data_IF_157347580608
#
_entry.id   IF_157347580608
#
_cell.length_a   1.000
_cell.length_b   1.000
_cell.length_c   1.000
_cell.angle_alpha   90.00
_cell.angle_beta   90.00
_cell.angle_gamma   90.00
#
_symmetry.space_group_name_H-M   'P 1'
#
loop_
_entity.id
_entity.type
_entity.pdbx_description
1 polymer ?
#
# COMPACT_ATOMS: atom_id res chain seq x y z
N UNK A 1 68.04 -20.75 9.18
CA UNK A 1 67.25 -20.48 7.68
C UNK A 1 66.35 -19.88 8.45
N UNK A 2 66.04 -18.57 8.86
CA UNK A 2 64.92 -18.25 9.23
C UNK A 2 64.71 -16.50 9.33
N UNK A 3 66.05 -15.69 8.40
CA UNK A 3 66.23 -14.26 8.57
C UNK A 3 65.32 -13.37 7.58
N UNK A 4 65.72 -14.46 6.11
CA UNK A 4 65.65 -13.80 5.06
C UNK A 4 63.78 -13.83 4.97
N UNK A 5 63.62 -14.79 5.20
CA UNK A 5 61.94 -14.75 4.70
C UNK A 5 60.88 -13.84 5.23
N UNK A 6 61.42 -13.17 6.99
CA UNK A 6 60.62 -12.07 7.18
C UNK A 6 60.71 -10.96 6.01
N UNK A 7 61.76 -10.71 6.05
CA UNK A 7 61.78 -9.75 5.59
C UNK A 7 61.24 -9.33 3.96
N UNK A 8 61.45 -10.47 3.39
CA UNK A 8 60.75 -10.60 2.21
C UNK A 8 59.18 -10.13 2.73
N UNK A 9 58.16 -10.55 3.22
CA UNK A 9 56.96 -10.36 3.70
C UNK A 9 56.92 -9.11 4.21
N UNK A 10 57.32 -8.46 4.89
CA UNK A 10 57.94 -6.84 5.14
C UNK A 10 57.18 -6.06 4.06
N UNK A 11 58.38 -6.27 3.31
CA UNK A 11 58.90 -5.70 2.05
C UNK A 11 57.44 -5.52 0.98
N UNK A 12 56.62 -6.81 1.05
CA UNK A 12 55.90 -7.09 0.20
C UNK A 12 54.48 -6.19 0.74
N UNK A 13 54.68 -6.40 1.83
CA UNK A 13 53.26 -5.49 2.58
C UNK A 13 53.36 -4.17 2.76
N UNK A 14 54.66 -3.67 2.30
CA UNK A 14 54.29 -2.31 2.69
C UNK A 14 54.62 -1.92 1.15
N UNK A 15 54.98 -2.62 0.57
CA UNK A 15 54.70 -1.85 -1.28
C UNK A 15 53.21 -1.50 -1.95
N UNK A 16 52.60 -3.15 -1.27
CA UNK A 16 50.99 -2.77 -1.27
C UNK A 16 50.12 -1.90 -0.84
N UNK A 17 50.79 -1.44 0.32
CA UNK A 17 50.07 -0.11 1.12
C UNK A 17 50.51 1.15 0.42
N UNK A 18 51.43 1.02 0.22
CA UNK A 18 51.71 2.53 -0.44
C UNK A 18 50.94 2.83 -1.97
N UNK A 19 50.72 1.57 -2.38
CA UNK A 19 50.09 1.54 -3.56
C UNK A 19 48.64 1.55 -3.81
N UNK A 20 47.96 1.34 -2.72
CA UNK A 20 46.75 1.60 -2.09
C UNK A 20 46.45 3.11 -1.35
N UNK A 21 47.14 3.52 -0.98
CA UNK A 21 47.37 5.13 -0.38
C UNK A 21 47.57 5.87 -1.31
N UNK A 22 48.48 5.59 -2.62
CA UNK A 22 48.61 6.45 -3.81
C UNK A 22 47.42 6.30 -4.63
N UNK A 23 46.76 4.86 -4.69
CA UNK A 23 45.43 5.30 -5.17
C UNK A 23 44.17 5.93 -4.47
N UNK A 24 44.15 5.91 -3.59
CA UNK A 24 43.02 6.69 -2.50
C UNK A 24 43.37 7.96 -2.83
N UNK A 25 44.76 8.60 -2.46
CA UNK A 25 45.18 10.24 -2.86
C UNK A 25 45.05 10.24 -4.25
N UNK A 26 44.56 9.67 -5.56
CA UNK A 26 44.55 10.04 -6.66
C UNK A 26 42.88 10.79 -7.17
N UNK A 27 42.31 10.07 -6.56
CA UNK A 27 41.19 9.79 -6.37
C UNK A 27 40.19 11.28 -5.85
N UNK A 28 41.01 12.06 -4.72
CA UNK A 28 40.69 12.88 -4.13
C UNK A 28 41.49 14.30 -4.94
N UNK A 29 41.53 14.43 -6.04
CA UNK A 29 42.38 15.73 -6.33
C UNK A 29 41.64 16.30 -7.81
N UNK A 30 40.62 16.21 -7.61
CA UNK A 30 39.94 16.93 -9.24
C UNK A 30 38.44 17.26 -9.06
N UNK A 31 37.77 18.41 -8.51
CA UNK A 31 36.61 18.48 -8.65
C UNK A 31 36.81 18.77 -10.16
N UNK A 32 36.12 18.28 -11.25
CA UNK A 32 35.84 18.69 -12.32
C UNK A 32 34.34 19.71 -12.03
N UNK A 33 34.54 20.74 -11.97
CA UNK A 33 33.59 22.03 -12.20
C UNK A 33 33.21 21.91 -13.79
N UNK A 34 32.44 21.69 -14.10
CA UNK A 34 31.22 21.42 -15.17
C UNK A 34 30.58 22.66 -14.41
N UNK A 35 30.72 23.95 -15.47
CA UNK A 35 30.59 25.18 -15.42
C UNK A 35 29.84 24.92 -16.46
N UNK A 36 28.25 24.41 -16.57
CA UNK A 36 27.46 24.59 -18.25
C UNK A 36 27.14 26.16 -17.87
N UNK A 37 27.71 26.69 -18.30
CA UNK A 37 27.33 27.67 -19.23
C UNK A 37 25.55 27.87 -19.62
N UNK A 38 24.84 27.96 -18.70
CA UNK A 38 23.69 28.69 -19.25
C UNK A 38 23.18 29.56 -20.08
N UNK A 39 23.27 29.40 -21.48
CA UNK A 39 22.77 30.08 -22.49
C UNK A 39 21.46 30.28 -22.07
N UNK A 40 21.48 32.00 -22.09
CA UNK A 40 20.45 32.31 -22.21
C UNK A 40 19.51 31.86 -23.84
N UNK A 41 19.11 31.38 -23.81
CA UNK A 41 17.94 31.12 -25.05
C UNK A 41 16.49 31.11 -24.37
N UNK A 42 16.14 32.14 -24.76
CA UNK A 42 14.63 32.63 -24.43
C UNK A 42 13.51 31.28 -25.77
N UNK A 43 13.76 30.04 -25.22
CA UNK A 43 13.38 29.11 -25.72
C UNK A 43 12.55 28.59 -24.44
N UNK A 44 10.79 28.79 -24.64
CA UNK A 44 10.16 28.65 -24.10
C UNK A 44 10.75 27.22 -23.19
N UNK A 45 10.46 27.17 -22.02
CA UNK A 45 10.34 25.61 -21.17
C UNK A 45 9.67 24.59 -22.04
N UNK A 46 10.46 23.41 -22.46
CA UNK A 46 9.67 22.41 -22.45
C UNK A 46 8.01 21.99 -21.94
N UNK A 47 7.47 22.38 -22.71
CA UNK A 47 5.75 21.32 -22.05
C UNK A 47 6.38 20.50 -22.16
N UNK A 48 6.84 19.60 -20.93
CA UNK A 48 6.70 18.00 -20.76
C UNK A 48 5.40 17.41 -21.43
N UNK A 49 5.01 17.22 -22.51
CA UNK A 49 3.97 16.32 -23.15
C UNK A 49 3.40 15.51 -21.69
N UNK A 50 3.07 15.76 -20.77
CA UNK A 50 2.59 14.67 -19.37
C UNK A 50 1.46 13.12 -19.98
N UNK A 51 2.03 12.67 -21.70
CA UNK A 51 1.45 11.49 -21.49
C UNK A 51 2.48 10.72 -20.28
N UNK A 52 1.28 10.17 -19.66
CA UNK A 52 1.83 8.64 -18.97
C UNK A 52 2.58 7.66 -19.42
N UNK A 53 3.40 7.54 -19.76
CA UNK A 53 4.36 6.52 -20.57
C UNK A 53 3.63 4.96 -19.91
N UNK A 54 2.92 4.14 -21.47
CA UNK A 54 2.18 3.04 -20.75
C UNK A 54 2.84 2.10 -21.54
N UNK A 55 4.04 0.62 -20.88
CA UNK A 55 4.46 0.18 -21.71
C UNK A 55 3.77 -1.57 -22.51
N UNK A 56 4.49 -1.70 -23.68
CA UNK A 56 3.79 -2.79 -24.75
C UNK A 56 4.47 -3.86 -24.03
N UNK A 57 4.73 -4.07 -23.06
CA UNK A 57 5.07 -5.36 -22.39
C UNK A 57 3.88 -5.97 -21.75
N UNK A 58 2.76 -5.13 -20.90
CA UNK A 58 1.77 -5.58 -20.28
C UNK A 58 0.57 -5.71 -21.50
N UNK A 59 -0.01 -6.41 -20.74
CA UNK A 59 -1.36 -7.06 -21.80
C UNK A 59 -1.92 -6.11 -22.55
N UNK A 60 -2.67 -6.09 -23.67
CA UNK A 60 -3.44 -5.01 -24.45
C UNK A 60 -4.27 -4.69 -24.04
N UNK A 61 -5.10 -4.99 -23.02
CA UNK A 61 -6.20 -5.47 -22.26
C UNK A 61 -6.16 -3.89 -21.13
N UNK A 62 -4.63 -3.92 -20.23
CA UNK A 62 -4.49 -3.22 -19.73
C UNK A 62 -3.85 -1.91 -20.12
N UNK A 63 -3.47 -1.51 -21.17
CA UNK A 63 -2.78 -0.97 -22.21
C UNK A 63 -4.64 -0.26 -22.49
N UNK A 64 -5.01 -0.95 -23.19
CA UNK A 64 -6.65 0.15 -23.54
C UNK A 64 -7.08 0.73 -22.26
N UNK A 65 -7.18 -0.19 -20.66
CA UNK A 65 -8.12 0.74 -19.82
C UNK A 65 -6.76 1.55 -19.33
N UNK A 66 -5.60 1.99 -19.55
CA UNK A 66 -4.85 2.67 -18.92
C UNK A 66 -4.78 4.00 -19.83
N UNK A 67 -4.81 3.72 -21.32
CA UNK A 67 -5.11 4.74 -22.33
C UNK A 67 -6.41 5.68 -21.81
N UNK A 68 -7.90 5.03 -21.26
CA UNK A 68 -8.89 5.57 -21.22
C UNK A 68 -8.69 5.87 -19.78
N UNK A 69 -8.00 5.50 -18.33
CA UNK A 69 -7.74 6.31 -17.81
C UNK A 69 -7.26 7.80 -17.41
N UNK A 70 -6.36 7.92 -18.42
CA UNK A 70 -5.26 9.12 -18.43
C UNK A 70 -6.46 10.60 -19.25
N UNK A 71 -7.22 9.38 -19.90
CA UNK A 71 -8.12 11.01 -21.27
C UNK A 71 -9.16 11.29 -20.23
N UNK A 72 -9.63 10.70 -18.85
CA UNK A 72 -10.86 11.02 -18.02
C UNK A 72 -10.66 11.21 -16.83
N UNK A 73 -9.88 11.57 -15.92
CA UNK A 73 -9.59 11.73 -14.73
C UNK A 73 -10.30 13.41 -14.48
N UNK A 74 -11.11 13.09 -13.34
CA UNK A 74 -12.12 14.68 -13.20
C UNK A 74 -11.11 15.40 -12.47
N UNK A 75 -11.33 16.65 -12.50
CA UNK A 75 -11.16 17.46 -11.29
C UNK A 75 -11.73 17.93 -10.42
N UNK A 76 -11.28 17.50 -9.31
CA UNK A 76 -12.00 18.10 -7.77
C UNK A 76 -11.86 19.18 -6.66
N UNK A 77 -12.39 20.11 -6.56
CA UNK A 77 -12.08 20.63 -5.07
C UNK A 77 -11.52 19.98 -3.62
N UNK A 78 -10.36 20.58 -3.55
CA UNK A 78 -9.46 20.19 -2.28
C UNK A 78 -10.43 20.93 -0.95
N UNK A 79 -10.95 20.14 -0.09
CA UNK A 79 -11.61 20.48 1.29
C UNK A 79 -10.28 20.71 1.99
N UNK A 80 -10.53 21.52 2.79
CA UNK A 80 -9.88 22.25 4.08
C UNK A 80 -9.39 21.08 4.59
N UNK A 81 -8.70 20.36 5.68
CA UNK A 81 -8.58 19.75 6.89
C UNK A 81 -9.51 18.99 8.07
N UNK A 82 -10.74 19.95 7.97
CA UNK A 82 -11.20 20.06 9.08
C UNK A 82 -13.52 20.45 8.59
N UNK A 83 -12.75 20.59 6.87
CA UNK A 83 -14.28 20.86 5.83
C UNK A 83 -15.24 19.73 5.83
N UNK A 84 -16.13 19.41 6.77
CA UNK A 84 -16.65 18.39 7.25
C UNK A 84 -17.88 18.13 6.00
N UNK A 85 -18.30 19.55 5.47
CA UNK A 85 -18.80 19.68 3.92
C UNK A 85 -18.44 19.37 3.52
N UNK A 86 -17.15 19.56 2.85
CA UNK A 86 -16.37 19.48 1.54
C UNK A 86 -15.96 18.29 1.53
N UNK A 87 -15.66 17.57 2.41
CA UNK A 87 -15.36 16.35 2.71
C UNK A 87 -16.76 15.34 2.48
N UNK A 88 -17.65 15.65 3.20
CA UNK A 88 -18.73 14.88 2.84
C UNK A 88 -19.20 14.88 1.15
N UNK A 89 -19.78 16.26 0.80
CA UNK A 89 -19.82 16.31 -0.69
C UNK A 89 -19.07 15.79 -0.99
N UNK A 90 -17.54 15.76 -1.73
CA UNK A 90 -16.25 15.03 -2.26
C UNK A 90 -16.55 13.66 -2.34
N UNK A 91 -16.82 12.98 -1.29
CA UNK A 91 -17.35 11.35 -0.98
C UNK A 91 -18.11 11.15 -1.72
N UNK A 92 -19.35 11.39 -1.77
CA UNK A 92 -20.49 11.48 -2.08
C UNK A 92 -20.40 11.60 -3.77
N UNK A 93 -19.66 12.48 -4.15
CA UNK A 93 -19.62 12.31 -5.66
C UNK A 93 -18.49 11.96 -6.12
N UNK A 94 -17.45 10.87 -5.39
CA UNK A 94 -16.44 9.84 -5.79
C UNK A 94 -17.51 8.35 -5.96
N UNK A 95 -18.01 8.34 -4.39
CA UNK A 95 -18.79 6.85 -4.48
C UNK A 95 -20.45 6.92 -5.87
N UNK A 96 -20.42 7.85 -6.28
CA UNK A 96 -21.36 7.99 -7.40
C UNK A 96 -20.80 7.53 -8.50
N UNK A 97 -19.44 7.12 -8.65
CA UNK A 97 -18.54 7.26 -10.14
C UNK A 97 -18.35 5.65 -10.42
N UNK A 98 -18.93 4.91 -9.39
CA UNK A 98 -18.36 3.46 -9.37
C UNK A 98 -17.03 2.87 -9.52
N UNK A 99 -16.32 3.65 -8.87
CA UNK A 99 -14.55 3.54 -9.13
C UNK A 99 -14.62 1.90 -9.02
N UNK A 100 -14.50 1.24 -7.45
CA UNK A 100 -14.53 -0.18 -7.45
C UNK A 100 -15.00 -0.94 -8.52
N UNK A 101 -15.73 -0.36 -9.41
CA UNK A 101 -16.28 -1.27 -10.59
C UNK A 101 -17.85 -1.05 -10.41
N UNK A 102 -18.71 -1.42 -11.49
CA UNK A 102 -20.03 -1.09 -11.64
C UNK A 102 -21.10 -2.39 -11.12
N UNK A 103 -22.00 -2.31 -10.33
CA UNK A 103 -22.98 -3.31 -9.79
C UNK A 103 -23.12 -4.71 -10.27
N UNK A 104 -23.08 -4.16 -11.48
CA UNK A 104 -23.46 -5.22 -12.57
C UNK A 104 -22.59 -6.89 -12.39
N UNK A 105 -20.95 -6.17 -12.40
CA UNK A 105 -19.95 -6.77 -11.81
C UNK A 105 -19.98 -7.64 -10.44
N UNK A 106 -19.91 -6.55 -9.70
CA UNK A 106 -20.52 -7.00 -8.41
C UNK A 106 -21.82 -8.86 -8.19
N UNK A 107 -22.51 -8.25 -8.98
CA UNK A 107 -23.46 -9.25 -8.66
C UNK A 107 -23.27 -10.10 -9.72
N UNK A 108 -22.20 -10.07 -10.32
CA UNK A 108 -22.24 -11.27 -11.54
C UNK A 108 -21.02 -12.57 -10.60
N UNK A 109 -20.80 -11.83 -9.64
CA UNK A 109 -20.21 -13.23 -8.32
C UNK A 109 -21.21 -14.28 -7.70
N UNK A 110 -22.32 -13.67 -7.68
CA UNK A 110 -23.47 -14.01 -6.82
C UNK A 110 -23.17 -14.96 -5.28
N UNK A 111 -22.71 -13.68 -5.09
CA UNK A 111 -22.15 -13.81 -3.36
C UNK A 111 -23.34 -13.69 -2.28
N UNK A 112 -23.51 -14.18 -1.04
CA UNK A 112 -24.42 -14.07 -0.42
C UNK A 112 -23.90 -12.93 0.68
N UNK A 113 -24.34 -11.26 0.23
CA UNK A 113 -23.82 -10.06 1.29
C UNK A 113 -25.37 -9.61 2.13
N UNK A 114 -24.69 -9.59 3.63
CA UNK A 114 -25.32 -9.31 4.44
C UNK A 114 -25.00 -8.07 5.34
N UNK A 115 -25.78 -7.38 5.34
CA UNK A 115 -25.41 -6.25 6.07
C UNK A 115 -25.39 -6.37 7.80
N UNK A 116 -24.54 -6.34 8.46
CA UNK A 116 -24.67 -6.32 9.76
C UNK A 116 -23.90 -5.55 10.56
N UNK A 117 -23.65 -5.72 12.22
CA UNK A 117 -22.59 -5.11 13.04
C UNK A 117 -21.57 -6.18 13.65
N UNK A 118 -20.85 -6.07 13.92
CA UNK A 118 -19.30 -6.57 15.00
C UNK A 118 -18.51 -5.42 15.58
N UNK A 119 -18.06 -6.11 16.17
CA UNK A 119 -17.88 -5.24 17.54
C UNK A 119 -18.46 -3.16 17.78
N UNK A 120 -19.83 -3.76 17.84
CA UNK A 120 -20.06 -1.93 17.85
C UNK A 120 -19.95 -1.40 16.25
N UNK A 121 -19.23 -2.12 15.33
CA UNK A 121 -19.20 -1.33 13.55
C UNK A 121 -19.86 -1.85 12.96
N UNK A 122 -20.72 -1.37 11.86
CA UNK A 122 -21.47 -1.92 10.27
C UNK A 122 -20.09 -2.30 9.71
N UNK A 123 -20.81 -3.34 9.28
CA UNK A 123 -19.91 -4.66 8.51
C UNK A 123 -20.95 -5.29 7.58
N UNK A 124 -19.83 -5.38 5.85
CA UNK A 124 -20.78 -6.06 5.38
C UNK A 124 -20.03 -7.57 5.36
N UNK A 125 -20.70 -8.66 5.75
CA UNK A 125 -20.52 -10.39 5.62
C UNK A 125 -20.42 -10.47 4.20
N UNK A 126 -20.08 -10.81 3.41
CA UNK A 126 -19.63 -11.39 2.40
C UNK A 126 -19.71 -13.03 2.04
N UNK A 127 -20.16 -13.55 1.89
CA UNK A 127 -20.00 -15.26 1.48
C UNK A 127 -19.87 -15.32 0.10
N UNK A 128 -18.45 -16.13 -0.74
CA UNK A 128 -19.21 -16.12 -2.25
C UNK A 128 -20.05 -17.26 -2.48
N UNK A 129 -20.38 -17.70 -3.97
CA UNK A 129 -20.92 -18.76 -4.41
C UNK A 129 -20.48 -19.91 -3.89
N UNK A 130 -21.22 -20.87 -3.76
CA UNK A 130 -20.93 -22.12 -2.94
C UNK A 130 -20.31 -22.07 -1.52
N UNK A 131 -20.03 -21.12 -0.88
CA UNK A 131 -19.30 -20.84 0.48
C UNK A 131 -19.84 -22.33 1.41
N UNK A 132 -18.53 -22.46 2.31
CA UNK A 132 -18.82 -23.35 2.90
C UNK A 132 -17.65 -22.85 4.36
N UNK A 133 -18.42 -23.19 5.80
CA UNK A 133 -17.30 -22.95 6.34
C UNK A 133 -16.14 -23.99 6.80
N UNK A 134 -14.67 -23.34 6.53
CA UNK A 134 -14.03 -23.88 6.93
C UNK A 134 -13.32 -23.53 8.06
N UNK A 135 -13.54 -22.66 9.13
CA UNK A 135 -13.17 -21.98 10.24
C UNK A 135 -12.13 -20.48 9.95
N UNK A 136 -11.73 -20.63 8.55
CA UNK A 136 -11.16 -19.23 8.11
C UNK A 136 -11.69 -18.18 7.72
N UNK A 137 -11.43 -16.92 7.87
CA UNK A 137 -12.00 -15.64 8.03
C UNK A 137 -11.18 -14.60 7.12
N UNK A 138 -11.48 -14.09 6.06
CA UNK A 138 -11.01 -12.51 6.13
C UNK A 138 -11.77 -11.37 6.20
N UNK A 139 -11.05 -10.13 6.35
CA UNK A 139 -11.00 -8.88 7.18
C UNK A 139 -10.54 -7.87 5.90
N UNK A 140 -11.41 -7.30 5.59
CA UNK A 140 -11.44 -6.12 4.24
C UNK A 140 -11.05 -5.16 4.88
N UNK A 141 -10.69 -3.59 4.85
CA UNK A 141 -10.31 -2.64 5.18
C UNK A 141 -10.46 -1.57 3.54
N UNK A 142 -10.82 -0.65 3.36
CA UNK A 142 -11.27 -0.03 2.12
C UNK A 142 -10.14 0.90 2.23
N UNK A 143 -9.74 1.13 0.78
CA UNK A 143 -8.92 2.75 0.68
C UNK A 143 -9.45 3.74 0.83
N UNK A 144 -9.69 4.43 0.06
CA UNK A 144 -9.82 6.26 -0.26
C UNK A 144 -9.14 7.18 0.53
N UNK A 145 -8.19 6.95 0.98
CA UNK A 145 -7.47 8.18 1.37
C UNK A 145 -7.83 8.80 3.32
N UNK A 146 -8.42 7.87 4.01
CA UNK A 146 -8.89 7.65 5.12
C UNK A 146 -10.25 8.50 4.83
N UNK A 147 -10.71 9.22 3.69
CA UNK A 147 -11.80 10.06 3.81
C UNK A 147 -12.72 9.83 2.87
N UNK A 148 -12.61 9.07 2.06
CA UNK A 148 -13.67 8.57 0.75
C UNK A 148 -13.95 7.14 1.13
N UNK A 149 -15.15 6.48 0.86
CA UNK A 149 -15.73 5.39 0.17
C UNK A 149 -16.74 4.71 1.72
N UNK A 150 -16.91 3.46 1.48
CA UNK A 150 -17.59 3.06 2.22
C UNK A 150 -17.36 1.37 2.12
N UNK A 151 -17.36 0.79 3.01
CA UNK A 151 -17.58 -0.76 2.81
C UNK A 151 -18.49 -0.92 2.15
N UNK A 152 -19.73 -0.23 1.59
CA UNK A 152 -20.44 -1.11 0.41
C UNK A 152 -19.96 -0.27 -1.15
N UNK A 153 -19.42 0.90 -1.30
CA UNK A 153 -18.88 1.25 -2.37
C UNK A 153 -17.90 0.55 -3.44
N UNK A 154 -17.29 -0.26 -2.12
CA UNK A 154 -15.77 -1.06 -2.13
C UNK A 154 -16.04 -2.42 -2.50
N UNK A 155 -17.25 -3.02 -2.89
CA UNK A 155 -17.40 -4.18 -2.49
C UNK A 155 -16.91 -4.71 -4.19
N UNK A 156 -15.93 -3.97 -5.01
CA UNK A 156 -15.78 -4.60 -5.98
C UNK A 156 -14.53 -5.07 -5.17
N UNK A 157 -13.75 -4.54 -4.67
CA UNK A 157 -12.30 -4.94 -4.29
C UNK A 157 -12.40 -6.51 -3.53
N UNK A 158 -13.67 -6.47 -2.80
CA UNK A 158 -14.09 -7.99 -2.00
C UNK A 158 -14.34 -8.91 -2.77
N UNK A 159 -15.72 -8.88 -3.50
CA UNK A 159 -15.93 -9.59 -4.73
C UNK A 159 -14.92 -10.69 -5.06
N UNK A 160 -13.86 -10.69 -5.91
CA UNK A 160 -12.82 -10.96 -6.70
C UNK A 160 -12.30 -12.15 -5.35
N UNK A 161 -12.00 -11.69 -4.79
CA UNK A 161 -11.22 -11.66 -3.32
C UNK A 161 -11.77 -12.94 -2.88
N UNK A 162 -13.21 -12.99 -2.30
CA UNK A 162 -13.95 -13.90 -1.81
C UNK A 162 -13.94 -15.10 -2.67
N UNK A 163 -14.58 -14.51 -4.14
CA UNK A 163 -14.48 -15.58 -5.33
C UNK A 163 -12.99 -16.40 -5.25
N UNK A 164 -11.70 -15.46 -5.30
CA UNK A 164 -11.05 -16.65 -5.66
C UNK A 164 -10.50 -17.24 -4.62
N UNK A 165 -10.43 -16.85 -2.89
CA UNK A 165 -10.30 -17.46 -2.51
C UNK A 165 -11.18 -19.02 -1.50
N UNK A 166 -12.68 -18.53 -1.62
CA UNK A 166 -13.08 -19.36 -1.33
C UNK A 166 -13.40 -18.99 0.22
N UNK A 167 -13.07 -18.26 0.98
CA UNK A 167 -13.24 -17.77 1.82
C UNK A 167 -14.11 -16.60 2.33
N UNK A 168 -14.52 -16.24 3.32
CA UNK A 168 -15.84 -15.58 3.86
C UNK A 168 -15.18 -13.78 4.05
N UNK A 169 -15.49 -12.82 3.89
CA UNK A 169 -14.78 -11.51 3.61
C UNK A 169 -15.78 -10.65 5.06
N UNK A 170 -15.06 -10.50 5.80
CA UNK A 170 -15.75 -9.04 6.46
C UNK A 170 -15.31 -7.83 6.30
N UNK A 171 -16.22 -6.76 5.16
CA UNK A 171 -16.05 -5.64 4.68
C UNK A 171 -16.51 -4.87 5.62
N UNK A 172 -15.13 -3.84 6.60
CA UNK A 172 -15.37 -3.23 7.75
C UNK A 172 -15.95 -1.27 7.08
N UNK A 173 -16.55 -0.95 8.02
CA UNK A 173 -17.26 0.20 7.65
C UNK A 173 -16.44 1.42 8.34
N UNK A 174 -15.80 1.35 8.70
CA UNK A 174 -14.87 2.39 9.78
C UNK A 174 -15.27 3.87 9.36
N UNK A 175 -15.19 4.46 10.49
CA UNK A 175 -15.16 5.96 10.20
C UNK A 175 -14.61 7.00 10.13
N UNK A 176 -14.49 7.22 8.27
CA UNK A 176 -13.99 8.31 8.10
C UNK A 176 -13.11 9.47 8.38
N UNK A 177 -12.06 10.13 8.22
CA UNK A 177 -11.52 11.35 8.27
C UNK A 177 -12.43 12.29 7.36
N UNK A 178 -12.93 13.28 8.26
CA UNK A 178 -12.17 14.31 9.66
C UNK A 178 -13.22 13.80 10.54
N UNK A 179 -14.60 13.08 10.78
CA UNK A 179 -15.17 12.75 11.32
C UNK A 179 -14.60 11.64 12.28
N UNK A 180 -13.52 11.04 12.07
CA UNK A 180 -13.01 10.38 13.26
C UNK A 180 -11.24 10.64 13.11
N UNK A 181 -10.57 10.43 13.87
CA UNK A 181 -8.96 10.70 13.65
C UNK A 181 -8.67 9.26 13.98
N UNK A 182 -7.37 8.94 13.48
CA UNK A 182 -6.46 7.50 13.29
C UNK A 182 -6.70 6.94 14.79
N UNK A 183 -6.44 7.56 15.85
CA UNK A 183 -6.55 6.27 17.06
C UNK A 183 -8.20 5.71 17.51
N UNK A 184 -8.91 6.64 16.58
CA UNK A 184 -10.23 5.98 16.95
C UNK A 184 -10.44 4.82 15.65
N UNK A 185 -10.40 5.31 14.53
CA UNK A 185 -10.21 4.34 13.08
C UNK A 185 -9.54 3.01 13.25
N UNK A 186 -8.61 3.39 14.49
CA UNK A 186 -7.92 1.93 14.68
C UNK A 186 -8.40 1.34 15.60
N UNK A 187 -8.97 1.97 16.39
CA UNK A 187 -10.03 1.03 17.52
C UNK A 187 -10.95 0.46 17.28
N UNK A 188 -11.70 0.90 16.27
CA UNK A 188 -13.03 0.31 15.16
C UNK A 188 -12.43 -1.03 14.86
N UNK A 189 -11.34 -0.90 14.30
CA UNK A 189 -10.69 -2.36 13.20
C UNK A 189 -10.32 -3.43 14.53
N UNK A 190 -9.45 -2.53 15.31
CA UNK A 190 -9.48 -3.49 16.84
C UNK A 190 -10.48 -4.19 17.24
N UNK A 191 -11.93 -3.22 17.15
CA UNK A 191 -12.79 -3.98 17.93
C UNK A 191 -13.84 -5.07 17.19
N UNK A 192 -13.65 -4.50 15.56
CA UNK A 192 -13.99 -5.96 15.04
C UNK A 192 -13.18 -7.10 15.02
N UNK A 193 -11.82 -6.99 15.14
CA UNK A 193 -11.10 -8.53 15.03
C UNK A 193 -11.69 -9.14 16.62
N UNK A 194 -11.65 -8.07 17.74
CA UNK A 194 -11.57 -8.73 19.44
C UNK A 194 -13.38 -9.50 18.67
N UNK A 195 -14.17 -8.82 18.74
CA UNK A 195 -15.80 -9.53 17.71
C UNK A 195 -15.69 -10.94 17.35
N UNK A 196 -14.55 -11.27 16.18
CA UNK A 196 -15.00 -12.63 15.79
C UNK A 196 -13.97 -12.89 16.64
N UNK A 197 -13.06 -12.93 18.01
CA UNK A 197 -12.57 -13.87 18.44
C UNK A 197 -13.44 -14.15 19.58
N UNK A 198 -14.07 -13.03 20.37
CA UNK A 198 -14.71 -13.35 21.75
C UNK A 198 -16.37 -13.88 21.01
N UNK A 199 -16.77 -13.24 19.98
CA UNK A 199 -18.26 -13.40 19.81
C UNK A 199 -18.44 -14.95 18.50
N UNK A 200 -17.72 -14.51 17.73
CA UNK A 200 -17.85 -15.90 16.65
C UNK A 200 -16.72 -16.68 16.78
N UNK A 201 -16.28 -17.06 17.64
CA UNK A 201 -15.14 -18.04 18.21
C UNK A 201 -13.35 -18.42 17.41
N UNK A 202 -13.24 -17.26 16.61
CA UNK A 202 -12.23 -17.35 15.59
C UNK A 202 -10.90 -17.31 16.54
N UNK A 203 -10.20 -17.80 16.06
CA UNK A 203 -8.60 -17.57 16.62
C UNK A 203 -7.82 -16.94 15.75
N UNK A 204 -6.48 -16.17 16.30
CA UNK A 204 -5.83 -14.90 15.67
C UNK A 204 -5.49 -16.02 14.12
N UNK A 205 -5.23 -17.14 14.34
CA UNK A 205 -4.57 -18.46 13.26
C UNK A 205 -5.34 -18.47 12.37
N UNK A 206 -6.78 -18.02 11.80
CA UNK A 206 -8.35 -17.76 11.56
C UNK A 206 -8.05 -17.03 10.54
N UNK A 207 -7.51 -16.06 11.17
CA UNK A 207 -8.24 -14.79 10.69
C UNK A 207 -6.46 -14.03 10.08
N UNK A 208 -6.85 -13.46 8.67
CA UNK A 208 -6.15 -12.92 7.63
C UNK A 208 -6.59 -11.22 7.65
N UNK A 209 -5.81 -10.32 7.61
CA UNK A 209 -6.50 -9.05 7.32
C UNK A 209 -5.73 -8.23 5.85
N UNK A 210 -6.61 -7.64 4.90
CA UNK A 210 -6.35 -7.24 3.73
C UNK A 210 -6.80 -5.82 3.73
N UNK A 211 -6.18 -5.05 2.96
CA UNK A 211 -6.26 -3.94 2.44
C UNK A 211 -5.98 -2.89 0.71
N UNK A 212 -6.53 -1.89 0.36
CA UNK A 212 -5.69 -0.78 -0.57
C UNK A 212 -5.56 0.31 0.20
N UNK A 213 -4.80 1.06 -0.90
CA UNK A 213 -3.89 2.23 -0.39
C UNK A 213 -4.49 2.69 1.14
N UNK A 214 -4.75 3.70 1.77
CA UNK A 214 -5.10 4.17 3.12
C UNK A 214 -5.63 3.11 4.29
N UNK A 215 -6.28 2.03 3.33
CA UNK A 215 -7.17 0.66 3.88
C UNK A 215 -5.43 -0.36 4.17
N UNK A 216 -4.94 -0.47 3.49
CA UNK A 216 -3.48 -0.96 3.34
C UNK A 216 -2.48 -0.27 4.80
N UNK A 217 -2.82 1.03 5.13
CA UNK A 217 -2.03 1.51 5.78
C UNK A 217 -2.54 1.46 7.48
N UNK A 218 -3.83 1.38 7.36
CA UNK A 218 -4.72 1.07 8.19
C UNK A 218 -4.60 -0.08 9.15
N UNK A 219 -4.77 -1.60 7.76
CA UNK A 219 -4.38 -2.80 8.31
C UNK A 219 -2.90 -2.65 9.02
N UNK A 220 -1.94 -2.30 8.70
CA UNK A 220 -0.42 -2.43 9.07
C UNK A 220 -0.82 -1.52 10.89
N UNK A 221 -1.45 -0.57 10.62
CA UNK A 221 -1.21 0.15 11.56
C UNK A 221 -2.21 -0.65 13.03
N UNK A 222 -3.19 -0.95 12.85
CA UNK A 222 -3.95 -1.67 13.08
C UNK A 222 -3.42 -3.16 14.00
N UNK A 223 -2.83 -3.97 12.97
CA UNK A 223 -2.07 -4.94 13.68
C UNK A 223 -0.78 -4.47 14.65
N UNK A 224 0.17 -3.44 14.28
CA UNK A 224 0.80 -2.98 15.37
C UNK A 224 0.27 -3.09 16.43
N UNK A 225 -0.71 -1.88 16.15
CA UNK A 225 -1.62 -1.73 17.66
C UNK A 225 -2.22 -2.73 18.31
N UNK A 226 -2.88 -3.82 17.65
CA UNK A 226 -3.24 -5.21 18.18
C UNK A 226 -2.16 -5.70 19.20
N UNK A 227 -0.91 -6.14 18.42
CA UNK A 227 0.47 -6.83 19.10
C UNK A 227 0.80 -6.05 20.24
N UNK A 228 0.65 -4.83 20.32
CA UNK A 228 1.37 -3.65 21.35
C UNK A 228 0.26 -3.19 22.73
N UNK A 229 -1.17 -4.07 22.64
CA UNK A 229 -1.85 -3.88 23.45
C UNK A 229 -2.30 -4.92 24.10
N UNK A 230 -1.46 -6.09 23.49
CA UNK A 230 -1.69 -7.98 24.38
C UNK A 230 -2.27 -8.23 23.43
N UNK A 231 -3.14 -8.22 22.23
CA UNK A 231 -4.22 -8.73 21.81
C UNK A 231 -3.33 -9.92 20.69
N UNK A 232 -2.75 -9.82 20.61
CA UNK A 232 -1.69 -10.42 19.28
C UNK A 232 -1.72 -10.23 18.05
N UNK A 233 -1.50 -10.79 17.07
CA UNK A 233 -1.24 -10.51 15.66
C UNK A 233 -1.89 -12.08 14.64
N UNK A 234 -2.66 -11.34 13.36
CA UNK A 234 -3.51 -12.16 12.71
C UNK A 234 -2.23 -13.59 11.97
N UNK A 235 -3.19 -14.35 11.15
CA UNK A 235 -2.06 -15.29 10.18
C UNK A 235 -1.07 -14.81 9.46
N UNK A 236 -1.60 -13.71 8.57
CA UNK A 236 -1.51 -13.23 7.59
C UNK A 236 -2.07 -11.49 7.72
N UNK A 237 -1.10 -10.61 6.68
CA UNK A 237 -1.93 -9.74 6.16
C UNK A 237 -1.31 -9.64 4.59
N UNK A 238 -2.32 -8.90 3.51
CA UNK A 238 -1.78 -8.75 2.25
C UNK A 238 -2.50 -6.91 2.32
N UNK A 239 -1.29 -6.34 1.62
CA UNK A 239 -1.63 -4.87 1.33
C UNK A 239 -1.44 -4.50 0.04
N UNK A 240 -2.24 -3.91 -0.70
CA UNK A 240 -2.56 -3.59 -2.05
C UNK A 240 -1.94 -1.73 -2.03
N UNK A 241 -1.03 -1.85 -2.86
CA UNK A 241 -0.57 -0.39 -3.00
C UNK A 241 -0.92 0.87 -1.46
N UNK A 242 -0.14 -0.18 -0.62
CA UNK A 242 -0.62 0.82 0.72
C UNK A 242 0.46 1.84 1.01
N UNK A 243 -0.48 2.71 1.65
CA UNK A 243 -0.11 3.96 2.11
C UNK A 243 0.49 3.98 3.65
N UNK A 244 1.58 3.77 3.86
CA UNK A 244 2.43 3.57 4.71
C UNK A 244 3.32 4.45 5.32
N UNK A 245 3.16 5.68 4.56
CA UNK A 245 3.59 7.05 5.21
C UNK A 245 3.11 8.20 5.03
N UNK A 246 2.10 8.81 5.48
CA UNK A 246 1.22 10.09 5.60
C UNK A 246 1.79 11.27 5.57
N UNK A 247 3.88 11.37 6.21
CA UNK A 247 3.99 12.35 5.40
C UNK A 247 4.63 12.80 4.11
N UNK A 248 4.39 11.80 3.34
CA UNK A 248 4.60 12.11 1.78
C UNK A 248 6.31 12.50 1.55
N UNK A 249 6.96 11.62 2.34
CA UNK A 249 8.28 11.90 2.88
C UNK A 249 9.27 10.77 1.36
N UNK A 250 8.83 9.80 1.04
CA UNK A 250 9.43 8.98 -0.26
C UNK A 250 9.04 9.74 -1.39
N UNK A 251 10.46 9.56 -2.11
CA UNK A 251 11.12 10.09 -3.58
C UNK A 251 9.87 9.84 -4.27
N UNK A 252 9.23 8.46 -4.40
CA UNK A 252 8.29 8.49 -5.34
C UNK A 252 7.29 9.60 -5.82
N UNK A 253 6.69 9.83 -4.48
CA UNK A 253 5.60 10.80 -4.56
C UNK A 253 5.95 12.20 -5.67
N UNK A 254 7.46 12.49 -5.93
CA UNK A 254 7.89 13.18 -6.86
C UNK A 254 8.27 12.83 -8.07
N UNK A 255 9.38 11.75 -8.11
CA UNK A 255 9.74 11.58 -9.10
C UNK A 255 8.63 10.89 -10.09
N UNK A 256 8.01 10.32 -9.39
CA UNK A 256 6.84 9.74 -10.80
C UNK A 256 5.43 10.29 -10.15
N UNK A 257 5.48 11.48 -10.15
CA UNK A 257 4.36 12.23 -9.99
C UNK A 257 3.73 12.61 -11.41
N UNK A 258 4.11 12.10 -12.25
CA UNK A 258 3.42 12.19 -13.73
C UNK A 258 3.02 10.91 -14.50
N UNK A 259 3.59 9.96 -13.46
CA UNK A 259 3.06 8.56 -14.35
C UNK A 259 2.24 7.58 -13.92
N UNK A 260 1.86 7.72 -12.63
CA UNK A 260 0.52 7.38 -12.12
C UNK A 260 -0.65 8.14 -12.46
N UNK A 261 -1.47 8.19 -13.23
CA UNK A 261 -3.26 8.13 -13.53
C UNK A 261 -3.61 8.64 -11.89
N UNK A 262 -3.93 7.81 -11.27
CA UNK A 262 -4.82 7.58 -10.16
C UNK A 262 -4.12 8.61 -8.68
N UNK A 263 -2.83 9.32 -9.02
CA UNK A 263 -2.00 10.33 -8.43
C UNK A 263 -3.26 11.37 -8.12
N UNK A 264 -3.54 11.19 -6.78
CA UNK A 264 -3.98 12.70 -6.50
C UNK A 264 -3.05 13.98 -6.25
N UNK A 265 -3.44 15.01 -5.99
CA UNK A 265 -2.78 16.21 -6.40
C UNK A 265 -2.25 16.21 -4.69
N UNK A 266 -1.18 16.85 -4.61
CA UNK A 266 -0.34 16.92 -3.45
C UNK A 266 -1.26 17.96 -2.19
N UNK A 267 -1.92 18.89 -2.93
CA UNK A 267 -2.89 19.70 -1.73
C UNK A 267 -3.75 18.55 -1.04
N UNK A 268 -4.20 18.10 -1.96
CA UNK A 268 -5.53 16.73 -1.66
C UNK A 268 -4.57 15.60 -0.68
N UNK A 269 -3.74 14.99 -0.89
CA UNK A 269 -2.69 14.15 -0.21
C UNK A 269 -2.61 14.77 1.58
N UNK A 270 -2.23 16.10 1.10
CA UNK A 270 -1.91 16.71 2.50
C UNK A 270 -3.11 16.91 3.50
N UNK A 271 -4.26 16.96 2.45
CA UNK A 271 -5.70 17.39 3.12
C UNK A 271 -5.90 16.45 3.89
N UNK A 272 -6.06 14.99 3.31
CA UNK A 272 -6.10 14.12 3.57
C UNK A 272 -5.41 13.32 4.85
N UNK A 273 -4.07 13.56 5.06
CA UNK A 273 -3.18 13.00 6.02
C UNK A 273 -3.34 14.35 7.57
N UNK A 274 -3.60 15.49 7.01
CA UNK A 274 -4.22 16.45 8.28
C UNK A 274 -5.45 16.29 8.67
N UNK A 275 -6.13 15.81 8.17
CA UNK A 275 -7.74 15.15 8.63
C UNK A 275 -7.53 13.95 8.90
N UNK A 276 -6.92 12.64 8.69
CA UNK A 276 -6.71 11.81 9.48
C UNK A 276 -6.24 11.87 10.97
N UNK A 277 -4.79 12.40 10.82
CA UNK A 277 -3.48 12.98 11.71
C UNK A 277 -3.27 14.44 11.69
N UNK A 278 -3.11 14.73 13.36
CA UNK A 278 -2.39 16.04 13.19
C UNK A 278 -1.07 16.47 12.70
N UNK A 279 -0.50 17.12 12.67
CA UNK A 279 1.02 17.04 11.68
C UNK A 279 1.81 16.25 12.63
N UNK A 280 2.01 16.99 14.08
CA UNK A 280 2.30 16.08 15.13
C UNK A 280 2.92 14.05 15.60
N UNK A 281 1.78 13.85 14.84
CA UNK A 281 0.95 12.75 15.14
C UNK A 281 1.51 11.57 13.85
N UNK A 282 1.54 12.44 12.58
CA UNK A 282 1.63 11.84 11.20
C UNK A 282 2.80 10.64 11.40
N UNK A 283 3.65 10.39 11.93
CA UNK A 283 4.82 9.99 12.00
C UNK A 283 4.33 8.97 13.50
N UNK A 284 3.79 8.74 14.03
CA UNK A 284 3.29 7.43 14.86
C UNK A 284 3.06 6.43 14.40
N UNK A 285 3.49 5.45 14.77
CA UNK A 285 3.64 3.74 13.88
C UNK A 285 1.98 3.63 13.48
N UNK A 286 1.33 3.77 13.80
CA UNK A 286 -0.38 3.17 13.76
C UNK A 286 -0.86 4.27 13.06
N UNK A 287 -0.01 5.79 12.46
CA UNK A 287 -0.55 6.21 11.72
C UNK A 287 0.17 5.86 10.16
N UNK A 288 1.67 5.91 10.53
CA UNK A 288 2.26 5.44 9.30
C UNK A 288 3.52 4.49 9.76
N UNK A 289 2.95 3.37 9.58
CA UNK A 289 3.95 1.88 9.56
C UNK A 289 5.18 1.82 9.44
N UNK A 290 5.57 2.02 8.33
CA UNK A 290 6.86 2.27 7.93
C UNK A 290 7.92 3.04 9.13
N UNK A 291 7.39 3.40 9.99
CA UNK A 291 7.82 4.26 11.48
C UNK A 291 8.02 3.04 12.34
N UNK A 292 7.20 2.03 12.51
CA UNK A 292 7.05 0.34 13.39
C UNK A 292 8.21 0.26 13.51
N UNK A 293 8.35 -0.39 14.93
CA UNK A 293 9.09 -1.44 15.78
C UNK A 293 8.76 -2.85 15.15
N UNK A 294 9.31 -3.46 14.53
CA UNK A 294 8.52 -4.81 14.00
C UNK A 294 9.74 -6.10 14.79
N UNK A 295 10.81 -5.52 15.57
CA UNK A 295 11.72 -6.87 16.11
C UNK A 295 10.58 -7.30 17.22
N UNK A 296 9.30 -6.67 17.55
CA UNK A 296 8.53 -7.33 18.51
C UNK A 296 7.84 -8.14 17.93
N UNK A 297 8.01 -8.47 16.47
CA UNK A 297 6.99 -9.82 15.58
C UNK A 297 6.00 -8.81 14.97
N UNK A 298 5.56 -9.28 13.47
CA UNK A 298 4.57 -9.25 12.87
C UNK A 298 3.91 -10.17 12.09
N UNK A 299 2.72 -10.51 12.00
CA UNK A 299 2.47 -11.15 10.98
C UNK A 299 3.03 -11.57 9.16
N UNK A 300 3.05 -12.65 8.85
CA UNK A 300 3.55 -12.81 7.38
C UNK A 300 2.74 -11.92 6.57
N UNK A 301 3.78 -10.94 5.39
CA UNK A 301 3.23 -10.13 4.85
C UNK A 301 3.41 -10.13 3.28
N UNK A 302 2.22 -10.15 2.36
CA UNK A 302 2.44 -9.73 1.38
C UNK A 302 1.79 -8.43 0.55
N UNK A 303 3.10 -7.58 0.16
CA UNK A 303 3.24 -5.98 -0.19
C UNK A 303 2.71 -6.01 -1.86
N UNK A 304 1.69 -6.02 -2.27
CA UNK A 304 1.69 -5.70 -4.04
C UNK A 304 1.75 -4.26 -4.20
N UNK A 305 2.00 -4.23 -5.13
CA UNK A 305 1.51 -2.57 -6.26
C UNK A 305 2.16 -2.96 -7.35
N UNK A 306 2.37 -1.43 -8.32
CA UNK A 306 2.94 -1.08 -9.41
C UNK A 306 4.23 -0.42 -9.96
N UNK A 307 5.15 -0.41 -11.21
CA UNK A 307 6.02 0.41 -10.59
C UNK A 307 5.71 2.32 -11.20
N UNK A 308 4.74 2.35 -11.62
CA UNK A 308 4.28 3.58 -11.87
C UNK A 308 3.75 4.29 -10.62
N UNK A 309 3.41 3.64 -9.79
CA UNK A 309 2.83 3.92 -8.53
C UNK A 309 3.92 4.99 -7.74
N UNK A 310 2.92 6.42 -7.37
CA UNK A 310 3.15 7.56 -6.12
C UNK A 310 3.70 6.72 -5.27
N UNK A 311 3.33 5.82 -4.88
CA UNK A 311 3.57 5.41 -3.37
C UNK A 311 4.65 4.44 -3.49
N UNK A 312 5.26 3.74 -3.97
CA UNK A 312 5.82 2.84 -4.43
C UNK A 312 7.47 3.03 -3.52
N UNK A 313 7.65 4.44 -3.01
CA UNK A 313 8.51 4.38 -2.16
C UNK A 313 7.99 3.76 -1.01
N UNK A 314 6.34 3.80 -0.65
CA UNK A 314 6.08 3.25 1.13
C UNK A 314 6.15 1.82 0.64
N UNK A 315 5.85 0.94 -0.45
CA UNK A 315 6.27 -0.33 -0.78
C UNK A 315 7.60 -0.62 0.18
N UNK A 316 8.27 -0.17 -0.39
CA UNK A 316 10.12 -0.10 -0.40
C UNK A 316 10.07 0.06 0.80
N UNK A 317 10.40 0.77 1.30
CA UNK A 317 10.34 0.94 3.14
C UNK A 317 9.99 0.20 3.78
N UNK A 318 8.61 -0.29 3.68
CA UNK A 318 8.22 -1.16 4.72
C UNK A 318 8.31 -2.27 4.52
N UNK A 319 8.64 -2.88 3.20
CA UNK A 319 9.45 -3.91 2.87
C UNK A 319 10.90 -4.09 3.69
N UNK A 320 11.59 -3.60 3.46
CA UNK A 320 13.25 -3.63 4.47
C UNK A 320 12.87 -3.45 5.64
N UNK A 321 11.93 -2.48 6.18
CA UNK A 321 12.14 -2.81 7.60
C UNK A 321 11.53 -3.87 8.14
N UNK A 322 9.90 -4.56 7.46
CA UNK A 322 9.96 -5.98 7.96
C UNK A 322 10.88 -7.21 7.45
N UNK A 323 11.95 -6.95 6.39
CA UNK A 323 13.09 -7.82 5.83
C UNK A 323 13.97 -7.77 7.10
N UNK A 324 14.39 -7.05 7.57
CA UNK A 324 15.81 -6.32 8.83
C UNK A 324 15.19 -7.12 9.66
N UNK A 325 13.68 -7.48 10.21
CA UNK A 325 13.26 -7.40 11.59
C UNK A 325 12.77 -8.71 11.04
N UNK A 326 13.46 -9.72 10.12
CA UNK A 326 13.20 -11.49 10.09
C UNK A 326 11.84 -11.75 9.69
N UNK A 327 10.59 -10.45 9.16
CA UNK A 327 9.58 -10.99 9.44
C UNK A 327 9.12 -11.53 8.09
N UNK A 328 8.84 -12.40 7.37
CA UNK A 328 8.10 -13.35 6.63
C UNK A 328 7.30 -12.10 5.39
N UNK A 329 8.18 -11.66 4.73
CA UNK A 329 7.66 -10.46 3.81
C UNK A 329 7.72 -10.98 2.61
N UNK A 330 6.85 -10.31 1.47
CA UNK A 330 7.18 -10.59 0.06
C UNK A 330 6.51 -9.53 -0.63
N UNK A 331 7.37 -8.56 -1.41
CA UNK A 331 7.42 -7.51 -2.28
C UNK A 331 6.89 -7.90 -3.95
N UNK A 332 6.04 -7.53 -4.48
CA UNK A 332 5.28 -8.14 -5.40
C UNK A 332 4.94 -7.01 -6.05
N UNK A 333 5.68 -6.81 -7.37
CA UNK A 333 5.57 -5.47 -8.02
C UNK A 333 4.82 -6.10 -9.02
N UNK A 334 4.54 -5.50 -10.36
CA UNK A 334 3.87 -5.23 -11.66
C UNK A 334 4.58 -4.21 -12.27
N UNK A 335 4.79 -4.74 -13.59
CA UNK A 335 5.23 -3.15 -14.14
C UNK A 335 4.00 -2.30 -15.05
N UNK A 336 4.42 -1.11 -15.01
CA UNK A 336 3.39 -0.42 -15.70
C UNK A 336 1.87 -0.16 -14.67
N UNK A 337 1.71 -1.15 -13.67
CA UNK A 337 0.55 -1.02 -12.86
C UNK A 337 0.79 0.30 -12.70
N UNK A 338 -0.36 1.09 -12.03
CA UNK A 338 -1.10 1.86 -11.47
C UNK A 338 -1.31 2.10 -10.36
N UNK A 339 -1.54 2.92 -9.14
CA UNK A 339 -2.23 2.60 -7.75
C UNK A 339 -3.63 1.71 -8.17
N UNK A 340 -3.32 0.79 -6.93
CA UNK A 340 -4.58 -0.09 -6.91
C UNK A 340 -4.52 -0.55 -7.96
N UNK A 341 -4.40 -1.34 -8.81
CA UNK A 341 -4.54 -2.06 -10.26
C UNK A 341 -5.09 -3.20 -9.70
N UNK A 342 -5.36 -3.44 -9.26
CA UNK A 342 -5.95 -4.87 -8.77
C UNK A 342 -7.44 -4.33 -8.99
N UNK A 343 -7.79 -2.96 -8.61
CA UNK A 343 -9.58 -2.84 -8.26
C UNK A 343 -9.91 -1.88 -10.03
N UNK A 344 -8.72 -1.16 -10.20
CA UNK A 344 -9.37 -0.17 -11.97
C UNK A 344 -8.84 -1.09 -12.78
N UNK A 345 -8.44 -2.26 -12.84
CA UNK A 345 -7.73 -2.98 -14.08
C UNK A 345 -8.63 -4.29 -13.47
N UNK A 346 -9.65 -4.36 -13.20
CA UNK A 346 -9.81 -5.73 -12.32
C UNK A 346 -9.74 -6.98 -13.19
N UNK A 347 -10.17 -6.44 -14.64
CA UNK A 347 -10.47 -7.89 -15.35
C UNK A 347 -8.94 -7.74 -16.59
N UNK A 348 -7.97 -7.48 -16.06
CA UNK A 348 -6.66 -8.15 -16.38
C UNK A 348 -6.07 -9.37 -16.00
N UNK A 349 -5.23 -9.46 -17.01
CA UNK A 349 -4.27 -11.00 -16.81
C UNK A 349 -3.46 -10.76 -15.49
N UNK A 350 -2.94 -9.04 -15.66
CA UNK A 350 -1.91 -8.60 -14.05
C UNK A 350 -2.32 -8.90 -12.95
N UNK A 351 -4.22 -8.26 -13.26
CA UNK A 351 -5.17 -8.88 -11.71
C UNK A 351 -5.42 -9.89 -11.31
N UNK A 352 -5.54 -10.75 -12.30
CA UNK A 352 -5.83 -12.32 -12.27
C UNK A 352 -4.31 -12.94 -11.69
N UNK A 353 -3.38 -12.47 -11.86
CA UNK A 353 -2.04 -12.85 -11.37
C UNK A 353 -2.00 -12.51 -10.09
N UNK A 354 -2.15 -11.29 -9.93
CA UNK A 354 -2.04 -10.51 -7.91
C UNK A 354 -2.90 -11.37 -7.19
N UNK A 355 -3.94 -11.45 -7.80
CA UNK A 355 -5.16 -12.10 -6.98
C UNK A 355 -4.70 -13.74 -6.68
N UNK A 356 -4.48 -14.30 -7.93
CA UNK A 356 -3.98 -15.54 -7.64
C UNK A 356 -2.91 -15.89 -6.77
N UNK A 357 -1.93 -15.34 -6.62
CA UNK A 357 -0.62 -14.70 -5.70
C UNK A 357 -1.28 -14.57 -3.82
N UNK A 358 -1.73 -13.96 -4.20
CA UNK A 358 -2.60 -13.27 -3.11
C UNK A 358 -3.39 -15.05 -2.54
N UNK A 359 -4.07 -15.08 -3.06
CA UNK A 359 -4.98 -16.50 -2.78
C UNK A 359 -4.04 -17.50 -2.44
N UNK A 360 -3.18 -17.84 -2.54
CA UNK A 360 -1.58 -19.14 -2.50
C UNK A 360 -1.09 -18.60 -1.10
N UNK A 361 -0.87 -17.36 -1.24
CA UNK A 361 -0.25 -16.65 0.39
C UNK A 361 -1.08 -17.18 1.26
N UNK A 362 -2.48 -16.37 0.79
CA UNK A 362 -3.32 -16.58 2.19
C UNK A 362 -3.69 -18.04 2.28
N UNK A 363 -4.01 -18.81 1.48
CA UNK A 363 -3.78 -20.42 2.06
C UNK A 363 -3.00 -20.99 2.56
N UNK A 364 -1.28 -20.60 2.36
CA UNK A 364 -0.15 -21.04 2.68
C UNK A 364 0.10 -20.93 4.71
N UNK A 365 -0.41 -19.53 4.77
CA UNK A 365 -0.54 -19.13 6.09
C UNK A 365 -1.77 -19.00 6.93
N UNK A 366 -3.07 -19.44 6.48
CA UNK A 366 -4.28 -19.67 6.39
C UNK A 366 -4.14 -21.42 6.85
N UNK A 367 -3.50 -22.08 6.35
CA UNK A 367 -3.66 -23.36 6.06
C UNK A 367 -5.32 -24.03 5.61
N UNK A 368 -5.72 -23.64 4.65
CA UNK A 368 -7.11 -24.29 3.92
C UNK A 368 -7.23 -24.75 2.82
#
# INVERSE_FOLDING_TARGET
>A
MSSSLRLITIVIGLSTSILFLSYLLTINLQPSLYLVQAQNSSAGSPQIDSKIFIPTTISEKAQKILKNLTMNIPSFSTPDPNDLEGWTKLNRQLESMDIYGPQSIIDSYQSNVTYTKLGGMNVIDVKPHGWRDNGKILVYLHGGGYTFFSANSTLGAVMPVANSTGLRVISVDYTLAPFSKWNQTTAEVVAVIQALIKEKGYSLEDIAIYGDSAGGGLVAGSVLKMRDVGIGIPAAIVLWSPWTDVTISGDSYYRLNSSDPLQPSTLLLNNMSSAYANPSEQKNPYVSPVYGNFSKGFPPTLIQGGTSEFMLSDFVRLYQTLDQADIPVKLDIYEGMPHDFQIFLYDTPETYVAVSKMTDFLRHYLNY
#
